data_IF_418068218492
#
_entry.id   IF_418068218492
#
_cell.length_a   1.000
_cell.length_b   1.000
_cell.length_c   1.000
_cell.angle_alpha   90.00
_cell.angle_beta   90.00
_cell.angle_gamma   90.00
#
_symmetry.space_group_name_H-M   'P 1'
#
loop_
_entity.id
_entity.type
_entity.pdbx_description
1 polymer ?
#
# COMPACT_ATOMS: atom_id res chain seq x y z
N UNK A 1 8.41 -22.62 2.22
CA UNK A 1 7.42 -22.31 2.67
C UNK A 1 5.90 -22.95 3.25
N UNK A 2 6.01 -22.50 4.22
CA UNK A 2 4.65 -23.45 5.10
C UNK A 2 3.07 -23.37 4.14
N UNK A 3 2.60 -24.38 4.25
CA UNK A 3 0.97 -24.13 3.68
C UNK A 3 0.49 -23.13 4.10
N UNK A 4 -0.32 -22.50 2.93
CA UNK A 4 -0.96 -21.43 3.29
C UNK A 4 -2.10 -21.87 4.17
N UNK A 5 -2.50 -21.54 4.92
CA UNK A 5 -4.26 -21.40 5.84
C UNK A 5 -5.19 -20.35 5.55
N UNK A 6 -6.12 -21.00 5.88
CA UNK A 6 -7.25 -20.29 5.09
C UNK A 6 -7.88 -18.58 5.93
N UNK A 7 -7.70 -17.59 4.96
CA UNK A 7 -8.07 -16.27 5.18
C UNK A 7 -9.76 -16.52 5.35
N UNK A 8 -9.91 -16.21 6.28
CA UNK A 8 -11.47 -16.32 6.72
C UNK A 8 -11.81 -15.12 7.20
N UNK A 9 -12.92 -14.44 6.28
CA UNK A 9 -13.65 -13.09 5.99
C UNK A 9 -14.94 -13.14 6.90
N UNK A 10 -15.45 -12.86 7.91
CA UNK A 10 -16.35 -12.67 8.96
C UNK A 10 -17.40 -12.00 7.89
N UNK A 11 -18.05 -11.13 7.52
CA UNK A 11 -17.96 -9.43 7.46
C UNK A 11 -17.51 -8.59 6.50
N UNK A 12 -18.90 -7.68 5.81
CA UNK A 12 -18.22 -6.53 4.54
C UNK A 12 -18.72 -5.11 5.37
N UNK A 13 -18.02 -4.47 5.47
CA UNK A 13 -18.51 -2.67 5.76
C UNK A 13 -18.46 -2.18 4.61
N UNK A 14 -19.57 -1.54 4.10
CA UNK A 14 -19.82 -0.86 3.20
C UNK A 14 -19.38 0.74 3.66
N UNK A 15 -19.06 1.19 2.94
CA UNK A 15 -18.13 2.77 3.35
C UNK A 15 -19.22 4.13 2.15
N UNK A 16 -19.99 3.56 1.48
CA UNK A 16 -20.81 4.80 0.99
C UNK A 16 -19.43 4.83 -0.09
N UNK A 17 -18.54 4.38 -0.70
CA UNK A 17 -17.81 4.88 -1.23
C UNK A 17 -17.00 3.75 -2.45
N UNK A 18 -16.16 3.76 -3.48
CA UNK A 18 -15.55 2.63 -3.58
C UNK A 18 -13.66 2.80 -3.67
N UNK A 19 -13.29 1.46 -3.51
CA UNK A 19 -12.05 1.60 -3.25
C UNK A 19 -11.21 1.96 -2.41
N UNK A 20 -11.34 1.63 -1.10
CA UNK A 20 -10.84 2.05 -0.06
C UNK A 20 -9.23 1.16 -0.58
N UNK A 21 -8.55 2.35 -0.95
CA UNK A 21 -7.25 1.50 -0.91
C UNK A 21 -6.65 0.96 0.27
N UNK A 22 -5.23 2.03 1.10
CA UNK A 22 -4.99 1.72 2.25
C UNK A 22 -5.70 1.81 3.58
N UNK A 23 -5.71 0.67 4.29
CA UNK A 23 -6.43 0.20 5.75
C UNK A 23 -5.27 0.81 6.85
N UNK A 24 -5.39 1.64 7.63
CA UNK A 24 -4.63 1.44 8.84
C UNK A 24 -5.57 1.73 9.71
N UNK A 25 -4.96 0.82 10.71
CA UNK A 25 -5.37 0.36 12.63
C UNK A 25 -4.79 1.96 13.29
N UNK A 26 -5.51 3.00 13.72
CA UNK A 26 -5.12 3.69 15.07
C UNK A 26 -5.11 3.22 16.20
N UNK A 27 -4.20 3.65 17.23
CA UNK A 27 -4.60 3.36 18.27
C UNK A 27 -5.65 3.12 19.45
N UNK A 28 -7.36 3.35 18.52
CA UNK A 28 -8.40 3.29 19.18
C UNK A 28 -9.41 2.02 18.41
N UNK A 29 -8.62 1.54 17.62
CA UNK A 29 -9.15 0.49 17.18
C UNK A 29 -9.53 0.69 15.85
N UNK A 30 -9.94 2.01 15.50
CA UNK A 30 -10.42 2.15 14.11
C UNK A 30 -9.75 2.71 13.12
N UNK A 31 -10.37 2.02 12.00
CA UNK A 31 -9.62 2.27 10.48
C UNK A 31 -9.70 3.48 9.82
N UNK A 32 -8.26 3.75 9.41
CA UNK A 32 -8.41 4.50 8.36
C UNK A 32 -8.44 4.43 7.31
N UNK A 33 -9.08 4.77 5.81
CA UNK A 33 -8.69 4.85 4.55
C UNK A 33 -9.14 5.83 3.54
N UNK A 34 -8.53 5.31 2.45
CA UNK A 34 -8.74 6.34 1.11
C UNK A 34 -9.13 5.99 0.21
N UNK A 35 -10.46 6.36 -0.55
CA UNK A 35 -11.68 6.53 -1.35
C UNK A 35 -11.13 6.76 -2.88
N UNK A 36 -12.20 6.36 -3.62
CA UNK A 36 -11.77 6.55 -5.15
C UNK A 36 -12.38 7.72 -5.45
N UNK A 37 -13.18 8.56 -4.49
CA UNK A 37 -13.61 10.18 -4.77
C UNK A 37 -12.70 10.99 -4.23
N UNK A 38 -11.89 10.53 -3.51
CA UNK A 38 -10.44 11.77 -2.69
C UNK A 38 -11.09 11.50 -1.38
N UNK A 39 -12.16 11.21 -0.76
CA UNK A 39 -11.91 10.85 0.57
C UNK A 39 -11.61 10.37 1.38
N UNK A 40 -11.29 11.07 2.24
CA UNK A 40 -10.67 10.19 3.71
C UNK A 40 -11.41 9.55 4.39
N UNK A 41 -11.61 8.53 5.05
CA UNK A 41 -12.65 8.02 5.68
C UNK A 41 -11.89 7.80 7.17
N UNK A 42 -12.56 7.36 8.30
CA UNK A 42 -12.53 7.05 9.67
C UNK A 42 -13.43 5.70 9.85
N UNK A 43 -13.38 4.66 10.29
CA UNK A 43 -14.07 3.39 10.20
C UNK A 43 -14.51 2.95 12.22
N UNK A 44 -15.22 3.38 12.41
CA UNK A 44 -15.55 3.17 13.87
C UNK A 44 -16.78 1.76 13.91
N UNK A 45 -16.17 1.12 14.98
CA UNK A 45 -17.03 -0.22 15.43
C UNK A 45 -17.07 -1.33 13.97
N UNK A 46 -16.12 -1.49 14.00
CA UNK A 46 -15.84 -2.70 12.43
C UNK A 46 -15.77 -3.89 13.12
N UNK A 47 -16.06 -4.19 14.43
CA UNK A 47 -16.64 -5.65 14.35
C UNK A 47 -17.65 -5.85 14.38
N UNK A 48 -18.88 -5.02 14.27
CA UNK A 48 -20.44 -5.36 13.58
C UNK A 48 -20.51 -4.28 12.76
N UNK A 49 -21.05 -4.86 11.83
CA UNK A 49 -21.49 -4.70 10.62
C UNK A 49 -22.96 -3.84 10.63
N UNK A 50 -23.88 -3.67 12.24
CA UNK A 50 -24.69 -3.11 12.43
C UNK A 50 -24.51 -1.87 12.63
N UNK A 51 -23.37 -1.59 13.44
CA UNK A 51 -22.79 -0.68 14.26
C UNK A 51 -21.91 0.40 13.85
N UNK A 52 -21.01 -0.23 12.54
CA UNK A 52 -20.34 0.13 12.00
C UNK A 52 -20.64 1.89 11.51
N UNK A 53 -19.94 2.70 12.09
CA UNK A 53 -20.01 4.09 11.31
C UNK A 53 -19.04 4.43 10.34
N UNK A 54 -19.17 5.16 9.54
CA UNK A 54 -17.71 5.55 8.53
C UNK A 54 -18.00 7.79 9.28
N UNK A 55 -16.84 8.06 9.36
CA UNK A 55 -16.91 9.17 9.38
C UNK A 55 -16.16 9.94 8.05
N UNK A 56 -16.40 11.14 7.54
CA UNK A 56 -15.53 11.57 6.69
C UNK A 56 -14.54 12.76 7.12
N UNK A 57 -13.14 12.59 7.35
CA UNK A 57 -12.20 13.26 7.70
C UNK A 57 -11.67 14.56 7.14
N UNK A 58 -11.64 14.32 5.57
CA UNK A 58 -11.10 15.30 4.53
C UNK A 58 -11.82 14.88 3.15
N UNK A 59 -11.35 15.49 2.07
CA UNK A 59 -11.38 15.34 0.68
C UNK A 59 -10.10 15.75 0.03
N UNK A 60 -9.08 14.58 -0.45
CA UNK A 60 -8.43 15.58 -1.00
C UNK A 60 -8.61 16.29 -2.50
N UNK A 61 -9.27 15.87 -3.31
CA UNK A 61 -9.91 15.95 -4.73
C UNK A 61 -8.52 15.24 -5.33
N UNK A 62 -8.35 14.10 -4.91
CA UNK A 62 -7.86 13.23 -5.95
C UNK A 62 -7.87 11.74 -5.57
N UNK A 63 -6.97 10.98 -5.82
CA UNK A 63 -7.31 9.38 -5.25
C UNK A 63 -6.11 9.56 -4.11
N UNK A 64 -6.62 9.36 -3.08
CA UNK A 64 -5.56 8.85 -1.83
C UNK A 64 -5.24 7.07 -2.13
N UNK A 65 -4.24 6.81 -1.61
CA UNK A 65 -3.61 5.70 -2.01
C UNK A 65 -3.04 4.82 -0.53
N UNK A 66 -1.84 5.76 -0.17
CA UNK A 66 -1.53 5.39 1.34
C UNK A 66 -1.35 6.24 2.44
N UNK A 67 -1.38 6.08 3.29
CA UNK A 67 -1.85 6.70 4.53
C UNK A 67 -0.64 6.67 6.00
N UNK A 68 -0.80 7.95 6.72
CA UNK A 68 0.52 7.90 7.36
C UNK A 68 -0.33 8.19 8.91
N UNK A 69 -0.84 8.18 9.91
CA UNK A 69 -1.63 9.10 11.05
C UNK A 69 0.07 9.37 11.69
N UNK A 70 -0.23 10.73 12.02
CA UNK A 70 1.04 11.45 12.75
C UNK A 70 0.42 11.19 14.14
N UNK A 71 1.52 11.08 15.40
CA UNK A 71 1.51 11.74 16.36
C UNK A 71 0.39 13.07 17.39
N UNK A 72 0.54 13.96 16.34
CA UNK A 72 0.18 15.04 16.11
C UNK A 72 -1.47 15.00 15.86
N UNK A 73 -1.98 14.04 15.37
CA UNK A 73 -3.46 13.93 14.76
C UNK A 73 -3.22 14.05 13.68
N UNK A 74 -2.05 14.64 13.02
CA UNK A 74 -2.26 14.97 11.04
C UNK A 74 -2.14 13.36 10.59
N UNK A 75 -2.65 13.42 9.13
CA UNK A 75 -2.13 12.06 8.49
C UNK A 75 -1.23 12.67 7.52
N UNK A 76 -0.34 11.85 6.92
CA UNK A 76 0.23 11.95 5.84
C UNK A 76 -0.63 11.19 4.56
N UNK A 77 -1.05 11.56 3.55
CA UNK A 77 -1.50 11.21 2.36
C UNK A 77 -0.67 10.89 1.01
N UNK A 78 -0.16 9.66 0.56
CA UNK A 78 -0.15 9.67 -0.93
C UNK A 78 -1.28 9.55 -1.68
N UNK A 79 -1.42 10.47 -2.32
CA UNK A 79 -2.43 10.77 -3.51
C UNK A 79 -1.95 10.53 -4.53
N UNK A 80 -1.98 10.14 -5.60
CA UNK A 80 -1.89 9.52 -7.05
C UNK A 80 -2.20 11.01 -7.99
N UNK A 81 -2.94 12.01 -7.73
CA UNK A 81 -3.29 12.79 -8.49
C UNK A 81 -2.60 13.91 -7.92
N UNK A 82 -2.33 14.10 -6.31
CA UNK A 82 -1.86 15.42 -6.35
C UNK A 82 -0.38 15.76 -5.49
N UNK A 83 0.01 14.15 -5.13
CA UNK A 83 1.59 14.06 -4.97
C UNK A 83 1.14 13.89 -3.42
N UNK A 84 2.55 14.09 -2.35
CA UNK A 84 2.62 14.11 -0.99
C UNK A 84 1.68 15.04 -0.50
N UNK A 85 0.60 14.99 0.36
CA UNK A 85 -0.35 15.63 1.27
C UNK A 85 -0.12 15.56 2.39
N UNK A 86 -0.27 16.39 3.31
CA UNK A 86 -0.63 16.49 4.72
C UNK A 86 -2.56 16.98 4.95
N UNK A 87 -3.14 16.39 5.26
CA UNK A 87 -4.33 15.91 5.73
C UNK A 87 -4.08 16.65 7.69
N UNK A 88 -5.21 17.87 8.50
CA UNK A 88 -5.56 18.18 9.80
C UNK A 88 -7.07 17.77 10.19
N UNK A 89 -7.30 16.57 10.44
CA UNK A 89 -8.36 16.18 10.55
C UNK A 89 -9.22 17.64 11.50
N UNK A 90 -10.48 17.67 11.44
CA UNK A 90 -11.36 18.28 12.95
C UNK A 90 -12.30 17.68 12.95
N UNK A 91 -12.51 17.03 14.13
CA UNK A 91 -13.53 16.88 15.00
C UNK A 91 -15.03 17.29 14.50
N UNK A 92 -15.76 16.21 13.42
CA UNK A 92 -17.47 16.58 13.17
C UNK A 92 -17.47 17.82 11.91
N UNK A 93 -15.97 18.10 11.10
CA UNK A 93 -15.76 18.97 10.36
C UNK A 93 -14.60 17.94 8.83
N UNK A 94 -14.43 18.61 7.97
CA UNK A 94 -13.77 18.24 7.19
C UNK A 94 -12.46 18.68 6.71
N UNK A 95 -11.47 18.61 7.34
CA UNK A 95 -9.82 18.65 7.34
C UNK A 95 -9.52 19.04 6.28
N UNK A 96 -8.23 20.16 6.75
CA UNK A 96 -7.51 20.90 5.87
C UNK A 96 -6.95 20.06 5.07
N UNK A 97 -6.38 20.26 3.76
CA UNK A 97 -5.50 19.52 3.40
C UNK A 97 -4.22 20.65 2.32
N UNK A 98 -3.06 19.78 2.61
CA UNK A 98 -2.14 20.72 1.74
C UNK A 98 -0.76 19.90 1.34
N UNK A 99 -0.68 20.54 0.26
CA UNK A 99 0.11 19.97 -0.50
C UNK A 99 1.32 20.16 -0.44
N UNK A 100 2.60 18.82 0.71
CA UNK A 100 3.57 18.88 0.82
C UNK A 100 4.61 18.79 -0.68
N UNK A 101 4.39 17.86 -0.94
CA UNK A 101 5.37 17.97 -2.26
C UNK A 101 4.39 16.81 -3.55
N UNK A 102 4.31 17.85 -4.86
CA UNK A 102 3.89 17.24 -5.63
C UNK A 102 4.45 16.61 -7.29
N UNK A 103 6.20 17.67 -7.06
CA UNK A 103 7.07 16.94 -7.96
C UNK A 103 8.62 16.60 -7.19
N UNK A 104 9.37 15.95 -7.71
CA UNK A 104 10.78 15.88 -7.60
C UNK A 104 11.55 15.99 -8.55
N UNK A 105 12.71 16.44 -8.68
CA UNK A 105 13.80 16.58 -9.15
C UNK A 105 13.43 17.04 -10.89
N UNK A 106 12.46 18.25 -10.63
CA UNK A 106 11.77 18.57 -11.69
C UNK A 106 10.50 17.93 -12.42
N UNK A 107 10.42 16.59 -12.12
CA UNK A 107 9.11 15.31 -12.55
C UNK A 107 8.14 15.88 -11.69
N UNK A 108 6.43 15.50 -11.91
CA UNK A 108 5.65 15.60 -11.24
C UNK A 108 5.43 13.82 -10.75
N UNK A 109 4.82 14.02 -9.31
CA UNK A 109 4.60 12.64 -8.73
C UNK A 109 3.40 12.24 -9.00
N UNK A 110 3.56 11.45 -10.38
CA UNK A 110 2.69 10.75 -11.41
C UNK A 110 1.43 9.40 -10.95
N UNK A 111 2.54 9.09 -9.49
CA UNK A 111 1.86 8.01 -8.98
C UNK A 111 2.56 7.41 -7.41
N UNK A 112 1.96 8.62 -6.90
CA UNK A 112 2.28 8.85 -5.33
C UNK A 112 1.72 7.14 -4.62
N UNK A 113 2.48 6.41 -4.16
CA UNK A 113 1.67 5.62 -3.78
C UNK A 113 1.60 5.12 -2.39
N UNK A 114 2.79 5.05 -1.72
CA UNK A 114 2.69 5.26 0.18
C UNK A 114 3.74 5.68 1.04
N UNK A 115 3.73 6.15 2.04
CA UNK A 115 4.21 6.87 2.85
C UNK A 115 4.34 6.84 4.19
N UNK A 116 5.76 6.72 5.08
CA UNK A 116 5.68 6.59 6.38
C UNK A 116 6.31 7.71 6.49
N UNK A 117 6.78 7.77 8.25
CA UNK A 117 6.81 8.95 8.84
C UNK A 117 8.12 8.16 10.10
N UNK A 118 9.04 8.77 9.79
CA UNK A 118 10.10 7.99 10.94
C UNK A 118 9.97 8.72 11.86
N UNK A 119 10.40 8.26 13.49
CA UNK A 119 10.72 9.64 14.62
C UNK A 119 11.08 10.80 14.58
N UNK A 120 12.09 11.06 13.95
CA UNK A 120 12.65 12.74 14.07
C UNK A 120 12.28 13.01 12.68
N UNK A 121 11.14 12.90 12.40
CA UNK A 121 9.74 13.41 11.40
C UNK A 121 10.25 13.61 9.84
N UNK A 122 11.57 12.72 9.76
CA UNK A 122 11.50 12.30 8.19
C UNK A 122 10.41 11.73 7.67
N UNK A 123 10.25 11.89 6.13
CA UNK A 123 9.20 11.01 5.62
C UNK A 123 9.98 10.41 4.45
N UNK A 124 9.19 9.20 4.48
CA UNK A 124 10.14 8.03 2.51
C UNK A 124 8.82 8.01 2.42
N UNK A 125 9.06 7.95 1.03
CA UNK A 125 7.92 7.88 -0.08
C UNK A 125 7.87 7.27 -1.46
N UNK A 126 7.05 6.21 -1.35
CA UNK A 126 7.23 5.21 -2.69
C UNK A 126 6.53 5.91 -3.66
N UNK A 127 7.18 6.11 -5.39
CA UNK A 127 6.36 6.70 -6.56
C UNK A 127 6.34 5.35 -6.81
N UNK A 128 4.75 4.53 -8.02
CA UNK A 128 5.04 3.46 -8.14
C UNK A 128 5.37 3.27 -9.62
N UNK A 129 5.57 4.82 -10.13
CA UNK A 129 5.89 5.32 -11.95
C UNK A 129 6.19 5.95 -12.19
N UNK A 130 6.66 6.48 -13.35
CA UNK A 130 7.49 7.52 -13.80
C UNK A 130 6.42 7.85 -14.90
N UNK A 131 5.85 6.90 -15.87
CA UNK A 131 5.40 6.64 -17.02
C UNK A 131 4.39 6.33 -17.15
N UNK A 132 3.31 5.55 -16.09
CA UNK A 132 1.75 5.38 -15.87
C UNK A 132 1.12 6.14 -14.94
N UNK A 133 0.26 7.07 -14.96
CA UNK A 133 -0.64 7.22 -14.01
C UNK A 133 -1.48 6.01 -13.12
N UNK A 134 -2.21 5.80 -12.31
CA UNK A 134 -2.97 5.02 -11.68
C UNK A 134 -4.40 4.13 -12.37
N UNK A 135 -4.64 5.31 -13.36
CA UNK A 135 -5.86 4.82 -14.69
C UNK A 135 -5.06 3.80 -15.33
N UNK A 136 -3.92 3.49 -15.48
CA UNK A 136 -3.49 3.13 -17.05
C UNK A 136 -2.01 2.05 -15.82
N UNK A 137 -2.28 1.71 -14.74
CA UNK A 137 -1.40 0.74 -13.95
C UNK A 137 -0.81 -0.75 -14.62
N UNK A 138 -1.29 -1.35 -15.24
CA UNK A 138 -1.37 -2.18 -16.07
C UNK A 138 -0.37 -2.02 -16.90
N UNK A 139 0.00 -1.39 -17.64
CA UNK A 139 1.05 -0.73 -18.62
C UNK A 139 2.24 -0.99 -17.74
N UNK A 140 2.12 -0.60 -16.74
CA UNK A 140 4.03 -0.44 -15.88
C UNK A 140 4.23 -1.41 -15.52
N UNK A 141 3.12 -2.69 -15.18
CA UNK A 141 3.41 -3.89 -14.51
C UNK A 141 3.88 -5.07 -16.06
N UNK A 142 2.82 -4.70 -16.96
CA UNK A 142 2.98 -5.46 -18.12
C UNK A 142 4.36 -5.43 -18.67
N UNK A 143 4.59 -4.01 -18.81
CA UNK A 143 6.17 -3.28 -19.00
C UNK A 143 7.22 -3.95 -18.66
N UNK A 144 7.27 -3.95 -17.29
CA UNK A 144 7.87 -4.12 -16.29
C UNK A 144 9.26 -3.11 -16.53
N UNK A 145 8.67 -2.00 -16.34
CA UNK A 145 9.42 -0.56 -16.62
C UNK A 145 10.72 -0.28 -15.76
N UNK A 146 10.44 -0.87 -14.47
CA UNK A 146 11.10 -0.31 -13.36
C UNK A 146 11.75 1.14 -13.21
N UNK A 147 10.82 1.70 -13.03
CA UNK A 147 10.90 3.52 -12.86
C UNK A 147 10.21 4.20 -11.43
N UNK A 148 9.93 2.27 -11.07
CA UNK A 148 9.86 3.10 -9.36
C UNK A 148 10.59 3.88 -8.33
N UNK A 149 10.23 4.48 -7.60
CA UNK A 149 10.99 5.56 -6.66
C UNK A 149 11.11 5.13 -5.14
N UNK A 150 11.64 5.22 -4.26
CA UNK A 150 11.55 5.49 -2.99
C UNK A 150 12.06 7.67 -2.95
N UNK A 151 11.51 8.08 -1.77
CA UNK A 151 11.93 9.72 -1.92
C UNK A 151 12.05 9.37 -0.61
N UNK A 152 12.84 10.45 0.13
CA UNK A 152 13.12 11.23 1.03
C UNK A 152 12.62 12.76 1.25
N UNK A 153 11.70 13.21 2.33
CA UNK A 153 11.40 14.52 2.23
C UNK A 153 12.06 14.79 3.91
N UNK A 154 12.74 15.62 4.15
CA UNK A 154 13.16 16.41 5.46
C UNK A 154 12.13 16.84 6.06
N UNK A 155 12.45 16.39 7.43
CA UNK A 155 11.35 17.70 8.75
C UNK A 155 10.78 18.26 8.66
N UNK A 156 11.75 19.15 8.16
CA UNK A 156 11.71 20.74 8.00
C UNK A 156 11.15 20.87 6.31
N UNK A 157 10.70 20.05 5.65
CA UNK A 157 10.04 20.27 4.54
C UNK A 157 11.28 20.39 3.41
N UNK A 158 10.54 21.00 2.26
CA UNK A 158 10.91 21.25 1.16
C UNK A 158 11.52 20.57 0.12
N UNK A 159 11.97 20.32 -0.86
CA UNK A 159 12.09 19.42 -2.18
C UNK A 159 12.59 18.37 -1.87
N UNK A 160 12.00 17.10 -2.53
CA UNK A 160 12.04 15.61 -1.95
C UNK A 160 12.97 15.34 -2.70
N UNK A 161 13.81 14.23 -1.83
CA UNK A 161 15.13 13.77 -2.75
C UNK A 161 14.88 12.56 -3.24
N UNK A 162 15.27 11.98 -4.53
CA UNK A 162 14.85 10.25 -4.83
C UNK A 162 16.41 9.75 -4.35
N UNK A 163 16.23 8.98 -3.28
CA UNK A 163 16.69 8.11 -2.84
C UNK A 163 17.35 6.56 -3.35
N UNK A 164 16.49 6.14 -3.89
CA UNK A 164 16.45 4.69 -5.11
C UNK A 164 15.40 5.13 -6.12
N UNK A 165 16.21 4.05 -7.38
CA UNK A 165 15.41 4.55 -8.44
C UNK A 165 15.21 2.92 -8.94
N UNK A 166 14.53 2.43 -9.74
CA UNK A 166 14.84 0.77 -10.58
C UNK A 166 13.71 0.06 -9.77
N UNK A 167 12.57 0.56 -8.86
CA UNK A 167 11.53 -0.45 -8.46
C UNK A 167 10.73 -0.87 -9.72
N UNK A 168 10.28 -2.12 -9.22
CA UNK A 168 9.18 -2.51 -9.75
C UNK A 168 8.11 -2.65 -9.27
N UNK A 169 6.96 -1.17 -10.02
CA UNK A 169 5.99 -0.72 -9.29
C UNK A 169 6.29 -0.71 -7.76
N UNK A 170 7.16 0.39 -6.97
CA UNK A 170 7.10 0.60 -5.65
C UNK A 170 5.91 0.79 -5.16
N UNK A 171 5.46 -0.31 -4.17
CA UNK A 171 4.11 0.27 -3.94
C UNK A 171 4.01 0.29 -2.37
N UNK A 172 3.73 -0.98 -1.68
CA UNK A 172 3.72 -0.38 0.12
C UNK A 172 4.62 -0.16 0.89
N UNK A 173 4.80 0.56 1.49
CA UNK A 173 6.41 1.05 2.56
C UNK A 173 5.63 0.71 3.77
N UNK A 174 6.89 0.13 4.67
CA UNK A 174 6.86 0.33 6.33
C UNK A 174 8.18 0.01 6.83
N UNK A 175 8.41 0.60 7.67
CA UNK A 175 9.48 1.07 8.92
C UNK A 175 9.80 -0.89 9.76
N UNK A 176 11.12 -0.86 9.48
CA UNK A 176 11.28 -1.61 10.03
C UNK A 176 11.08 -1.73 11.93
N UNK A 177 11.38 -2.83 12.52
CA UNK A 177 10.87 -3.02 14.20
C UNK A 177 11.94 -2.31 15.21
N UNK A 178 13.11 -1.99 15.07
CA UNK A 178 14.09 -1.53 15.25
C UNK A 178 14.27 -0.04 14.81
N UNK A 179 13.55 0.17 13.51
CA UNK A 179 13.72 1.82 12.85
C UNK A 179 14.83 1.64 12.18
N UNK A 180 15.88 0.84 11.65
CA UNK A 180 16.79 0.68 11.01
C UNK A 180 16.72 0.53 9.53
N UNK A 181 15.65 0.39 8.92
CA UNK A 181 15.73 0.08 7.80
C UNK A 181 14.18 0.33 7.43
N UNK A 182 14.21 0.52 6.08
CA UNK A 182 12.23 0.39 5.39
C UNK A 182 12.21 -0.90 4.77
N UNK A 183 11.20 -1.60 4.79
CA UNK A 183 10.71 -2.14 3.76
C UNK A 183 9.50 -2.04 2.73
N UNK A 184 10.43 -2.24 1.52
CA UNK A 184 9.52 -1.79 0.19
C UNK A 184 8.65 -3.00 -0.95
N UNK A 185 7.64 -3.08 -1.10
CA UNK A 185 6.90 -3.59 -2.23
C UNK A 185 7.29 -3.40 -3.31
N UNK A 186 7.32 -4.62 -4.40
CA UNK A 186 7.72 -4.42 -5.72
C UNK A 186 6.79 -5.30 -6.43
N UNK A 187 6.06 -4.62 -6.77
CA UNK A 187 4.17 -5.32 -7.34
C UNK A 187 4.91 -5.97 -8.66
N UNK A 188 5.68 -5.48 -9.18
CA UNK A 188 5.94 -6.02 -10.77
C UNK A 188 7.02 -7.10 -10.44
N UNK A 189 7.98 -7.09 -9.33
CA UNK A 189 8.79 -8.08 -9.11
C UNK A 189 8.54 -9.06 -8.39
N UNK A 190 7.64 -9.00 -7.54
CA UNK A 190 6.92 -10.01 -6.74
C UNK A 190 7.42 -10.36 -5.41
N UNK A 191 8.28 -8.91 -5.03
CA UNK A 191 9.38 -9.28 -4.01
C UNK A 191 9.19 -8.35 -2.91
N UNK A 192 9.76 -8.50 -1.93
CA UNK A 192 9.76 -7.04 -0.73
C UNK A 192 11.32 -6.81 -0.72
N UNK A 193 12.03 -5.63 -0.34
CA UNK A 193 13.11 -5.07 -0.88
C UNK A 193 13.41 -4.65 0.53
N UNK A 194 14.79 -4.53 1.18
CA UNK A 194 14.70 -3.80 2.24
C UNK A 194 16.18 -2.70 2.03
N UNK A 195 15.46 -1.51 2.78
CA UNK A 195 16.54 -0.48 2.45
C UNK A 195 17.13 -0.29 3.84
N UNK A 196 18.38 -0.01 4.09
CA UNK A 196 19.35 0.52 5.25
C UNK A 196 18.50 1.97 5.16
N UNK A 197 18.27 2.53 6.80
CA UNK A 197 18.59 3.65 6.73
C UNK A 197 19.65 4.11 7.72
N UNK A 198 20.22 3.50 8.78
CA UNK A 198 21.15 3.18 9.68
C UNK A 198 22.23 2.36 9.36
N UNK A 199 23.56 2.67 10.46
CA UNK A 199 24.32 1.72 10.38
C UNK A 199 25.52 1.43 9.41
N UNK A 200 25.98 0.53 9.28
CA UNK A 200 27.35 0.63 8.05
C UNK A 200 26.81 0.23 7.08
N UNK A 201 25.47 -0.47 6.73
CA UNK A 201 25.19 -0.22 5.35
C UNK A 201 24.06 0.55 4.87
N UNK A 202 23.84 1.52 5.44
CA UNK A 202 22.68 2.89 5.32
C UNK A 202 22.96 3.19 3.79
N UNK A 203 21.95 3.14 3.09
CA UNK A 203 21.69 3.08 1.93
C UNK A 203 21.74 2.61 0.88
N UNK A 204 21.96 1.66 1.42
CA UNK A 204 22.25 0.11 0.75
C UNK A 204 20.22 -0.71 0.88
N UNK A 205 20.61 -1.56 -0.02
CA UNK A 205 19.10 -2.35 -0.52
C UNK A 205 19.92 -3.95 -0.57
N UNK A 206 19.04 -4.86 0.43
CA UNK A 206 19.13 -6.24 -0.33
C UNK A 206 17.65 -6.54 0.06
N UNK A 207 17.48 -7.93 -0.63
CA UNK A 207 15.90 -8.99 -0.78
C UNK A 207 15.83 -9.01 1.13
N UNK A 208 14.39 -8.87 0.86
CA UNK A 208 13.44 -9.08 2.06
C UNK A 208 13.10 -10.34 2.01
N UNK A 209 12.25 -10.76 1.17
CA UNK A 209 11.26 -11.84 1.06
C UNK A 209 10.74 -11.88 -0.41
N UNK A 210 10.80 -13.65 -1.37
CA UNK A 210 10.08 -13.33 -2.33
C UNK A 210 8.53 -13.97 -1.93
N UNK A 211 7.47 -13.67 -3.09
CA UNK A 211 6.08 -13.48 -2.57
C UNK A 211 5.63 -14.38 -3.94
N UNK A 212 4.33 -15.08 -3.50
CA UNK A 212 3.49 -16.39 -4.74
C UNK A 212 2.85 -15.44 -5.36
N UNK A 213 2.66 -14.07 -5.13
CA UNK A 213 2.14 -13.26 -5.51
C UNK A 213 2.15 -11.89 -5.33
N UNK A 214 1.80 -10.73 -6.08
CA UNK A 214 1.95 -9.34 -6.66
C UNK A 214 1.94 -8.78 -5.04
N UNK A 215 3.12 -8.63 -4.31
CA UNK A 215 2.22 -7.31 -3.51
C UNK A 215 2.33 -6.06 -3.22
N UNK A 216 1.49 -5.61 -2.10
CA UNK A 216 0.55 -4.22 -2.79
C UNK A 216 1.10 -3.20 -1.36
N UNK A 217 -0.13 -2.58 -0.38
CA UNK A 217 0.90 -1.98 0.81
C UNK A 217 1.23 -2.89 1.79
N UNK A 218 1.82 -2.33 2.76
CA UNK A 218 2.79 -2.72 4.03
C UNK A 218 1.67 -2.29 5.43
N UNK A 219 1.72 -3.05 6.33
CA UNK A 219 1.52 -2.58 7.76
C UNK A 219 2.11 -3.36 8.24
N UNK A 220 2.61 -2.52 9.88
CA UNK A 220 3.26 -2.69 10.77
C UNK A 220 2.55 -2.60 11.55
N UNK A 221 2.45 -3.92 12.72
CA UNK A 221 1.44 -3.69 13.89
C UNK A 221 2.01 -3.82 14.86
N UNK A 222 3.24 -3.05 15.11
CA UNK A 222 3.74 -2.23 15.98
C UNK A 222 5.80 -2.85 15.99
N UNK A 223 6.29 -2.10 16.77
CA UNK A 223 7.70 -2.83 16.67
C UNK A 223 8.16 -4.08 16.81
N UNK A 224 7.64 -4.97 17.60
CA UNK A 224 7.65 -6.19 17.92
C UNK A 224 6.56 -6.91 16.98
N UNK A 225 5.77 -6.17 16.44
CA UNK A 225 4.91 -6.80 15.83
C UNK A 225 5.47 -7.18 14.45
N UNK A 226 4.35 -8.35 13.54
CA UNK A 226 4.52 -8.58 12.44
C UNK A 226 4.67 -7.59 11.50
N UNK A 227 5.02 -7.69 9.86
CA UNK A 227 5.17 -6.78 8.98
C UNK A 227 3.79 -7.72 8.20
N UNK A 228 2.84 -7.17 8.11
CA UNK A 228 1.93 -7.47 7.33
C UNK A 228 2.08 -6.85 5.51
N UNK A 229 1.46 -7.85 4.82
CA UNK A 229 1.45 -7.35 3.19
C UNK A 229 0.20 -8.17 2.43
N UNK A 230 -0.54 -7.39 1.90
CA UNK A 230 -1.34 -7.79 0.88
C UNK A 230 -1.10 -8.56 -0.08
N UNK A 231 -1.60 -9.13 -1.33
CA UNK A 231 -1.25 -10.06 -2.44
C UNK A 231 -2.60 -9.23 -3.40
N UNK A 232 -2.22 -8.27 -3.90
CA UNK A 232 -3.71 -8.22 -4.86
C UNK A 232 -3.67 -8.65 -6.18
N UNK A 233 -2.89 -9.77 -6.70
CA UNK A 233 -2.78 -10.36 -7.85
C UNK A 233 -1.88 -11.95 -7.31
N UNK A 234 -2.67 -12.93 -7.86
CA UNK A 234 -1.64 -14.24 -7.30
C UNK A 234 -0.28 -13.64 -8.67
N UNK A 235 -0.02 -14.73 -8.57
CA UNK A 235 1.41 -14.52 -9.95
C UNK A 235 0.77 -14.84 -10.97
N UNK A 236 1.27 -14.37 -12.08
CA UNK A 236 0.49 -14.66 -13.45
C UNK A 236 2.27 -14.98 -14.24
N UNK A 237 1.48 -16.51 -14.53
CA UNK A 237 2.98 -17.09 -15.48
C UNK A 237 3.06 -16.83 -16.66
N UNK A 238 2.18 -16.50 -17.75
CA UNK A 238 1.96 -15.61 -18.85
C UNK A 238 2.97 -13.97 -18.79
N UNK A 239 2.50 -13.82 -17.38
CA UNK A 239 3.43 -12.46 -17.58
C UNK A 239 4.99 -12.69 -17.15
N UNK A 240 5.72 -13.60 -16.21
CA UNK A 240 6.26 -14.06 -16.65
C UNK A 240 7.51 -14.18 -17.34
N UNK A 241 6.95 -14.90 -18.57
CA UNK A 241 7.37 -15.39 -19.61
C UNK A 241 7.71 -13.96 -20.15
N UNK A 242 6.57 -12.98 -20.45
CA UNK A 242 6.51 -11.73 -21.02
C UNK A 242 7.69 -11.21 -21.04
N UNK A 243 8.17 -10.97 -19.63
CA UNK A 243 9.27 -10.08 -18.89
C UNK A 243 10.35 -10.49 -19.47
N UNK A 244 10.50 -12.05 -19.79
CA UNK A 244 11.86 -12.06 -20.47
C UNK A 244 11.92 -12.11 -21.68
N UNK A 245 11.09 -11.38 -22.75
CA UNK A 245 11.10 -10.84 -23.96
C UNK A 245 12.20 -9.11 -23.77
N UNK A 246 12.41 -8.91 -25.13
CA UNK A 246 12.51 -7.61 -25.14
C UNK A 246 11.64 -6.53 -25.01
N UNK A 247 12.70 -5.16 -24.42
CA UNK A 247 11.84 -3.96 -24.01
C UNK A 247 10.71 -3.96 -25.11
N UNK A 248 11.01 -3.70 -26.24
CA UNK A 248 10.13 -3.06 -27.66
C UNK A 248 8.72 -3.98 -27.55
N UNK A 249 9.04 -5.44 -27.18
CA UNK A 249 8.01 -6.31 -27.27
C UNK A 249 6.55 -6.25 -25.66
N UNK A 250 7.49 -6.02 -24.67
CA UNK A 250 6.57 -5.64 -23.25
C UNK A 250 5.74 -4.33 -23.83
N UNK A 251 6.70 -3.23 -24.23
CA UNK A 251 5.74 -1.95 -24.50
C UNK A 251 5.33 -2.05 -25.35
N UNK A 252 4.87 -3.17 -26.28
CA UNK A 252 3.98 -3.30 -27.29
C UNK A 252 2.80 -3.46 -26.32
N UNK A 253 3.09 -4.68 -25.87
CA UNK A 253 1.86 -5.60 -25.15
C UNK A 253 1.12 -4.77 -24.03
N UNK A 254 2.28 -3.85 -23.11
CA UNK A 254 1.77 -2.63 -22.43
C UNK A 254 0.88 -1.61 -23.06
N UNK A 255 0.61 -0.93 -23.92
CA UNK A 255 0.17 -0.75 -24.91
C UNK A 255 -1.02 -1.43 -25.24
N UNK A 256 -1.16 -2.45 -25.72
CA UNK A 256 -2.22 -3.14 -25.68
C UNK A 256 -3.38 -3.49 -24.14
N UNK A 257 -2.59 -3.56 -23.52
CA UNK A 257 -3.35 -3.98 -21.92
C UNK A 257 -3.68 -2.71 -21.46
N UNK A 258 -3.61 -1.58 -21.65
CA UNK A 258 -3.88 -0.25 -20.96
C UNK A 258 -5.56 -0.43 -21.12
N UNK A 259 -5.68 -1.03 -22.38
CA UNK A 259 -7.02 -0.60 -22.89
C UNK A 259 -8.21 -1.83 -22.94
N UNK A 260 -7.30 -3.30 -22.30
CA UNK A 260 -7.82 -4.37 -21.96
C UNK A 260 -8.89 -4.35 -20.79
N UNK A 261 -10.08 -5.20 -20.96
CA UNK A 261 -10.77 -4.66 -19.44
C UNK A 261 -9.96 -5.76 -18.27
N UNK A 262 -9.85 -4.84 -17.39
CA UNK A 262 -9.22 -6.20 -16.30
C UNK A 262 -10.86 -6.86 -15.23
N UNK A 263 -10.15 -7.96 -14.90
CA UNK A 263 -11.13 -8.76 -13.96
C UNK A 263 -9.88 -8.93 -13.18
N UNK A 264 -10.43 -9.12 -11.97
CA UNK A 264 -9.47 -9.11 -10.47
C UNK A 264 -10.49 -10.68 -10.52
N UNK A 265 -8.81 -11.46 -10.12
CA UNK A 265 -8.94 -12.94 -9.56
C UNK A 265 -9.70 -13.04 -8.60
N UNK A 266 -10.43 -13.42 -8.10
CA UNK A 266 -11.16 -13.96 -6.61
C UNK A 266 -10.39 -14.69 -5.72
N UNK A 267 -9.08 -14.95 -6.17
CA UNK A 267 -8.11 -15.64 -5.02
C UNK A 267 -7.00 -14.27 -4.70
N UNK A 268 -7.41 -14.22 -3.45
CA UNK A 268 -6.54 -13.53 -2.42
C UNK A 268 -5.81 -13.54 -1.51
N UNK A 269 -5.25 -13.12 -0.96
CA UNK A 269 -3.96 -13.25 -0.03
C UNK A 269 -3.64 -12.36 0.82
N UNK A 270 -2.40 -12.47 2.12
CA UNK A 270 -1.88 -11.63 2.77
C UNK A 270 -1.25 -12.46 3.70
N UNK A 271 0.43 -11.74 3.78
CA UNK A 271 1.05 -12.50 4.06
C UNK A 271 1.46 -11.71 5.63
N UNK A 272 2.26 -12.24 6.32
CA UNK A 272 2.94 -11.36 7.37
C UNK A 272 4.35 -11.81 7.85
N UNK A 273 5.20 -11.34 8.20
CA UNK A 273 7.13 -11.59 8.04
C UNK A 273 7.43 -10.61 9.49
N UNK A 274 8.38 -11.52 10.19
CA UNK A 274 9.46 -10.98 10.63
C UNK A 274 10.41 -10.18 10.15
N UNK A 275 11.31 -9.35 11.18
CA UNK A 275 12.03 -8.24 10.44
C UNK A 275 13.58 -9.26 9.80
N UNK A 276 13.72 -10.66 9.87
CA UNK A 276 14.58 -11.34 9.08
C UNK A 276 13.67 -11.35 7.16
N UNK A 277 12.41 -11.82 7.53
CA UNK A 277 11.76 -11.73 6.19
C UNK A 277 11.03 -13.38 6.31
N UNK A 278 11.22 -13.84 7.52
CA UNK A 278 10.74 -15.12 7.76
C UNK A 278 8.96 -14.98 7.58
N UNK A 279 8.38 -15.50 7.10
CA UNK A 279 6.66 -15.57 6.72
C UNK A 279 6.44 -16.65 8.46
N UNK A 280 5.59 -15.51 9.32
CA UNK A 280 5.23 -15.83 10.04
C UNK A 280 3.45 -16.37 9.48
N UNK A 281 2.68 -15.94 8.86
CA UNK A 281 1.45 -16.19 8.46
C UNK A 281 0.95 -16.50 6.93
N UNK A 282 0.88 -16.82 6.58
CA UNK A 282 0.53 -17.02 4.78
C UNK A 282 -0.92 -17.08 4.92
N UNK A 283 -2.23 -16.22 4.44
CA UNK A 283 -3.28 -16.64 4.73
C UNK A 283 -3.83 -16.55 3.19
N UNK A 284 -4.75 -17.25 2.55
CA UNK A 284 -5.17 -16.98 1.46
C UNK A 284 -7.05 -17.39 1.13
N UNK A 285 -7.42 -17.22 0.02
CA UNK A 285 -8.80 -17.65 -0.17
C UNK A 285 -9.11 -17.44 -1.90
N UNK A 286 -9.45 -18.66 -2.05
CA UNK A 286 -10.06 -18.97 -3.13
C UNK A 286 -11.61 -18.96 -3.58
N UNK A 287 -12.26 -18.11 -4.37
CA UNK A 287 -13.41 -17.35 -4.93
C UNK A 287 -13.91 -16.55 -4.09
N UNK A 288 -13.38 -15.70 -3.57
CA UNK A 288 -13.50 -14.07 -2.98
C UNK A 288 -14.71 -13.98 -3.68
N UNK A 289 -15.09 -13.17 -2.77
CA UNK A 289 -16.56 -12.12 -3.03
C UNK A 289 -15.70 -10.43 -3.44
N UNK A 290 -14.68 -10.26 -2.40
CA UNK A 290 -13.89 -9.15 -2.45
C UNK A 290 -12.72 -9.64 -2.83
N UNK A 291 -12.24 -8.64 -3.92
CA UNK A 291 -10.95 -9.04 -5.10
C UNK A 291 -10.15 -8.00 -4.92
N UNK A 292 -8.83 -7.95 -5.15
CA UNK A 292 -8.09 -6.93 -5.67
C UNK A 292 -7.57 -6.30 -4.47
N UNK A 293 -7.39 -6.93 -3.25
CA UNK A 293 -6.93 -6.68 -1.77
C UNK A 293 -5.54 -5.70 -1.98
N UNK A 294 -5.60 -4.77 -1.67
CA UNK A 294 -4.28 -3.60 -1.83
C UNK A 294 -3.51 -4.07 -0.56
N UNK A 295 -4.65 -3.63 0.27
CA UNK A 295 -4.23 -3.28 2.01
C UNK A 295 -4.47 -4.29 2.61
N UNK A 296 -3.84 -4.33 3.62
CA UNK A 296 -4.55 -4.99 5.31
C UNK A 296 -3.49 -4.47 6.37
N UNK A 297 -4.59 -4.47 7.64
CA UNK A 297 -4.40 -3.75 9.00
C UNK A 297 -4.75 -4.60 10.16
N UNK A 298 -4.34 -5.26 10.82
CA UNK A 298 -4.67 -5.94 12.19
C UNK A 298 -5.44 -4.86 13.24
N UNK A 299 -6.74 -4.93 13.75
CA UNK A 299 -7.11 -4.06 15.04
C UNK A 299 -8.24 -5.14 15.56
N UNK A 300 -7.78 -5.26 16.96
CA UNK A 300 -8.38 -6.15 17.65
C UNK A 300 -7.85 -7.54 17.35
N UNK A 301 -9.60 -8.20 17.38
CA UNK A 301 -9.36 -9.39 16.77
C UNK A 301 -9.46 -10.06 15.61
N UNK A 302 -9.27 -9.16 14.33
CA UNK A 302 -10.07 -8.64 12.81
C UNK A 302 -8.58 -8.30 11.96
N UNK A 303 -8.36 -8.75 10.63
CA UNK A 303 -7.75 -8.39 9.74
C UNK A 303 -8.56 -8.03 8.94
N UNK A 304 -8.75 -6.56 8.61
CA UNK A 304 -9.28 -5.71 7.95
C UNK A 304 -8.19 -5.38 6.40
N UNK A 305 -9.30 -5.73 5.58
CA UNK A 305 -9.07 -5.66 4.00
C UNK A 305 -9.25 -4.18 3.48
N UNK A 306 -8.36 -4.08 2.75
CA UNK A 306 -8.69 -2.75 1.67
C UNK A 306 -8.78 -3.49 0.19
N UNK A 307 -8.93 -2.83 -0.87
CA UNK A 307 -9.12 -2.80 -2.51
C UNK A 307 -9.37 -1.70 -2.80
N UNK A 308 -8.68 -1.17 -4.33
CA UNK A 308 -9.19 -0.60 -5.27
C UNK A 308 -10.28 -0.89 -6.42
N UNK A 309 -10.91 -1.52 -5.82
CA UNK A 309 -12.68 -2.37 -6.52
C UNK A 309 -13.60 -2.22 -5.48
N UNK A 310 -13.58 -2.59 -4.20
CA UNK A 310 -14.49 -2.97 -3.78
C UNK A 310 -15.39 -1.64 -3.03
N UNK A 311 -16.99 -1.73 -3.05
CA UNK A 311 -17.68 -0.34 -2.38
C UNK A 311 -17.43 -0.47 -0.75
N UNK A 312 -16.31 -1.00 -0.20
CA UNK A 312 -16.10 -1.20 1.43
C UNK A 312 -14.87 -2.03 1.58
N UNK A 313 -14.42 -2.39 2.96
CA UNK A 313 -13.77 -3.14 3.73
C UNK A 313 -14.37 -4.20 3.57
N UNK A 314 -13.28 -5.60 4.09
CA UNK A 314 -13.49 -6.71 4.75
C UNK A 314 -12.82 -6.88 5.44
N UNK A 315 -13.75 -7.33 6.63
CA UNK A 315 -13.21 -7.82 7.97
C UNK A 315 -13.10 -9.15 8.10
N UNK A 316 -11.99 -9.57 8.99
CA UNK A 316 -11.28 -11.00 8.64
C UNK A 316 -11.36 -11.63 10.00
N UNK A 317 -11.58 -12.94 9.78
CA UNK A 317 -10.36 -13.12 11.41
C UNK A 317 -9.23 -13.06 11.49
N UNK A 318 -8.73 -12.63 12.65
CA UNK A 318 -7.17 -12.70 13.26
C UNK A 318 -6.74 -13.98 13.14
N UNK A 319 -5.29 -14.37 12.73
CA UNK A 319 -4.84 -15.70 13.25
C UNK A 319 -4.60 -15.42 14.56
N UNK A 320 -4.37 -16.83 15.68
CA UNK A 320 -3.74 -16.79 16.91
C UNK A 320 -2.46 -16.28 16.36
N UNK A 321 -1.75 -15.62 17.80
CA UNK A 321 -0.60 -14.83 18.06
C UNK A 321 0.60 -16.44 18.15
N UNK A 322 1.59 -16.54 17.05
CA UNK A 322 2.88 -17.40 17.37
C UNK A 322 3.44 -17.61 18.53
#
# INVERSE_FOLDING_TARGET
MDRPTALVPLHYVSLGARGPEDVVADAHGRVLTGAEDGRILRVHHLGDPRTARVEVLAETGGRPLGLEPLPDGGLLVCDAERGLLRVDPVDGGAGTVHVLADSVAGERLRFCSNVVAVPDGTVYVTVSSRRYPLGQWIGDIVEHTGTGRLLRLAADGGEPEVLLEGLQFANGLAVGGDGSFLVIAETGACRLTRYHLTGPRAGHIEPFATLPGMPDNLWREGPDGPLWVALASPRVPPLDLLHRTPPGVRGAAARAAVHAPYRPSGAIGVMAFDDTGRTVHHLTRRRSGFRMVTSVCATGDHLVLGSLREPGVAVCARPAAL
#
